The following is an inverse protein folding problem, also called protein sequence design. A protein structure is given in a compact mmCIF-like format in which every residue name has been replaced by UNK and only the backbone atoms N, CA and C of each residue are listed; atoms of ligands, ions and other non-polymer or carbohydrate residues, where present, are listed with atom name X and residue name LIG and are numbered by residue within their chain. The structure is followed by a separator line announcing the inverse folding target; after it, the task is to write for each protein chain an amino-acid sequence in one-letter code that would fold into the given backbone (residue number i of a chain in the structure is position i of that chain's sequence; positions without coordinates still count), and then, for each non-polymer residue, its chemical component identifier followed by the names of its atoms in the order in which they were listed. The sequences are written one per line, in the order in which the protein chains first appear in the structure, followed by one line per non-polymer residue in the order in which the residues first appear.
data_IF_839230530630
#
_entry.id   IF_839230530630
#
_cell.length_a   1.000
_cell.length_b   1.000
_cell.length_c   1.000
_cell.angle_alpha   90.00
_cell.angle_beta   90.00
_cell.angle_gamma   90.00
#
_symmetry.space_group_name_H-M   'P 1'
#
loop_
_entity.id
_entity.type
_entity.pdbx_description
1 polymer ?
#
# COMPACT_ATOMS: atom_id res chain seq x y z
N UNK A 1 19.80 9.09 2.59
CA UNK A 1 19.54 8.38 1.45
C UNK A 1 20.16 6.93 1.38
N UNK A 2 19.45 6.17 1.76
CA UNK A 2 20.22 4.62 1.46
C UNK A 2 20.27 3.44 0.46
N UNK A 3 21.00 3.34 -0.10
CA UNK A 3 21.01 2.05 -1.17
C UNK A 3 20.84 0.70 -0.62
N UNK A 4 20.34 0.03 -1.36
CA UNK A 4 19.86 -1.27 -1.53
C UNK A 4 21.14 -1.89 -0.34
N UNK A 5 20.35 -3.05 0.85
CA UNK A 5 21.47 -3.51 1.32
C UNK A 5 21.97 -2.52 3.07
N UNK A 6 21.36 -1.47 2.56
CA UNK A 6 22.11 -0.07 3.61
C UNK A 6 21.12 -0.31 4.87
N UNK A 7 21.60 0.22 6.15
CA UNK A 7 20.63 -0.04 7.27
C UNK A 7 21.65 1.79 8.08
N UNK A 8 19.91 2.57 8.68
CA UNK A 8 20.72 3.00 9.78
C UNK A 8 20.15 2.99 10.96
N UNK A 9 20.62 3.57 12.07
CA UNK A 9 20.28 3.18 12.99
C UNK A 9 20.38 4.75 14.21
N UNK A 10 19.45 4.39 14.84
CA UNK A 10 19.21 5.79 15.87
C UNK A 10 19.44 5.51 17.29
N UNK A 11 20.43 6.11 17.82
CA UNK A 11 20.42 5.79 19.20
C UNK A 11 20.20 7.19 20.36
N UNK A 12 19.44 7.11 21.40
CA UNK A 12 19.41 7.75 22.86
C UNK A 12 18.01 8.32 22.15
N UNK A 13 17.49 8.11 21.57
CA UNK A 13 16.12 8.33 21.60
C UNK A 13 15.25 8.45 23.09
N UNK A 14 14.08 9.50 23.29
CA UNK A 14 13.65 10.06 24.35
C UNK A 14 12.18 8.56 24.36
N UNK A 15 12.59 8.19 25.50
CA UNK A 15 11.09 7.25 25.64
C UNK A 15 10.01 7.66 25.62
N UNK A 16 9.06 7.24 25.35
CA UNK A 16 7.13 7.70 24.83
C UNK A 16 7.11 9.06 24.57
N UNK A 17 8.24 9.53 23.48
CA UNK A 17 8.10 10.50 22.54
C UNK A 17 7.84 9.84 20.81
N UNK A 18 7.09 10.08 20.56
CA UNK A 18 6.52 9.91 18.78
C UNK A 18 7.66 10.69 17.89
N UNK A 19 8.49 9.71 16.76
CA UNK A 19 9.22 10.05 15.96
C UNK A 19 8.60 9.18 14.57
N UNK A 20 8.76 10.50 13.50
CA UNK A 20 8.11 9.63 12.37
C UNK A 20 9.63 9.61 11.09
N UNK A 21 9.89 8.51 10.65
CA UNK A 21 10.58 8.04 9.63
C UNK A 21 9.54 8.35 8.27
N UNK A 22 10.21 9.34 6.96
CA UNK A 22 9.58 9.04 5.88
C UNK A 22 10.52 8.92 4.82
N UNK A 23 10.17 8.19 3.90
CA UNK A 23 10.77 7.85 2.80
C UNK A 23 10.17 8.42 1.50
N UNK A 24 11.27 9.00 0.87
CA UNK A 24 10.95 9.47 -0.36
C UNK A 24 11.54 8.34 -1.55
N UNK A 25 10.25 8.02 -2.11
CA UNK A 25 10.36 6.77 -2.84
C UNK A 25 10.86 7.65 -4.36
N UNK A 26 12.53 7.59 -4.72
CA UNK A 26 12.55 7.29 -6.12
C UNK A 26 12.42 7.36 -6.96
N UNK A 27 12.70 8.16 -8.45
CA UNK A 27 12.21 8.14 -9.86
C UNK A 27 12.50 6.28 -10.01
N UNK A 28 10.97 6.01 -10.76
CA UNK A 28 11.21 4.59 -11.18
C UNK A 28 11.01 3.15 -10.44
N UNK A 29 10.94 3.80 -8.95
CA UNK A 29 11.17 2.96 -8.01
C UNK A 29 9.18 2.86 -7.33
N UNK A 30 8.88 1.89 -6.68
CA UNK A 30 7.57 1.80 -6.32
C UNK A 30 7.52 1.40 -5.17
N UNK A 31 7.80 1.77 -3.61
CA UNK A 31 7.27 0.84 -2.26
C UNK A 31 6.58 0.24 -2.32
N UNK A 32 6.95 -1.51 -2.11
CA UNK A 32 6.40 -2.26 -2.22
C UNK A 32 5.79 -3.02 -0.53
N UNK A 33 6.04 -2.95 -0.38
CA UNK A 33 6.09 -2.63 1.43
C UNK A 33 7.37 -2.23 2.53
N UNK A 34 6.55 -1.85 3.72
CA UNK A 34 7.01 -1.52 5.15
C UNK A 34 7.51 -2.78 5.99
N UNK A 35 8.23 -3.52 6.41
CA UNK A 35 8.28 -4.58 7.41
C UNK A 35 8.96 -3.92 8.79
N UNK A 36 8.04 -4.14 9.90
CA UNK A 36 7.87 -3.51 11.10
C UNK A 36 8.06 -4.88 12.04
N UNK A 37 9.62 -4.77 12.67
CA UNK A 37 9.61 -5.81 14.14
C UNK A 37 8.36 -5.57 15.31
N UNK A 38 8.44 -6.87 15.76
CA UNK A 38 7.81 -6.49 17.37
C UNK A 38 8.79 -6.00 18.49
N UNK A 39 8.21 -5.28 18.88
CA UNK A 39 6.65 -4.37 19.01
C UNK A 39 6.62 -3.67 17.96
N UNK A 40 5.34 -3.42 16.97
CA UNK A 40 5.16 -3.06 15.91
C UNK A 40 5.10 -1.76 16.06
N UNK A 41 5.95 -0.72 15.70
CA UNK A 41 5.82 1.20 15.00
C UNK A 41 4.72 0.42 14.10
N UNK A 42 3.64 1.87 14.02
CA UNK A 42 2.38 1.86 13.32
C UNK A 42 3.45 2.36 11.59
N UNK A 43 3.17 1.63 10.84
CA UNK A 43 3.76 1.67 9.12
C UNK A 43 2.93 1.59 8.42
N UNK A 44 2.84 3.05 8.01
CA UNK A 44 1.86 3.64 6.76
C UNK A 44 2.72 3.84 5.42
N UNK A 45 1.84 4.09 4.55
CA UNK A 45 2.45 4.05 2.93
C UNK A 45 3.65 5.10 2.63
N UNK A 46 5.03 4.88 2.92
CA UNK A 46 6.06 5.91 3.18
C UNK A 46 6.35 6.56 3.84
N UNK A 47 6.11 5.87 5.74
CA UNK A 47 6.00 6.80 7.01
C UNK A 47 6.02 5.55 7.55
N UNK A 48 7.16 5.32 8.64
CA UNK A 48 7.25 5.14 9.53
C UNK A 48 7.00 5.54 11.14
N UNK A 49 5.94 5.16 11.87
CA UNK A 49 5.64 6.35 13.44
C UNK A 49 6.17 5.36 14.44
N UNK A 50 7.27 5.78 15.15
CA UNK A 50 7.90 5.17 15.98
C UNK A 50 7.56 5.85 17.55
N UNK A 51 7.02 4.77 18.43
CA UNK A 51 6.96 5.95 19.91
C UNK A 51 7.99 5.10 21.36
N UNK A 52 9.24 5.25 21.50
CA UNK A 52 9.97 3.76 21.59
C UNK A 52 9.65 3.64 23.22
N UNK A 53 9.49 2.58 24.05
CA UNK A 53 9.32 2.59 25.42
C UNK A 53 10.93 2.38 26.07
N UNK A 54 11.31 3.08 27.16
CA UNK A 54 12.58 2.82 27.81
C UNK A 54 13.12 1.53 27.23
N UNK A 55 14.92 1.54 26.93
CA UNK A 55 15.10 0.46 26.36
C UNK A 55 15.05 -0.34 24.95
N UNK A 56 14.16 -0.04 24.70
CA UNK A 56 13.27 -0.80 23.03
C UNK A 56 14.02 -0.58 22.22
N UNK A 57 14.26 -1.71 21.16
CA UNK A 57 14.67 -1.74 20.19
C UNK A 57 13.42 -1.81 19.20
N UNK A 58 13.63 -1.08 17.77
CA UNK A 58 12.50 -1.33 16.68
C UNK A 58 13.36 -1.20 15.38
N UNK A 59 12.67 -2.55 14.65
CA UNK A 59 13.55 -2.71 13.36
C UNK A 59 12.21 -2.54 12.43
N UNK A 60 12.94 -1.69 11.17
CA UNK A 60 12.13 -0.99 10.08
C UNK A 60 12.63 -1.77 8.90
N UNK A 61 12.24 -2.39 8.12
CA UNK A 61 13.17 -2.50 7.21
C UNK A 61 11.84 -1.81 5.46
N UNK A 62 12.35 -1.42 4.83
CA UNK A 62 11.36 -0.45 3.40
C UNK A 62 11.92 -1.31 2.21
N UNK A 63 11.02 -1.79 1.09
CA UNK A 63 11.30 -3.05 0.00
C UNK A 63 10.64 -2.33 -1.21
N UNK A 64 11.69 -2.11 -2.12
CA UNK A 64 11.05 -1.31 -3.50
C UNK A 64 11.08 -2.92 -4.53
N UNK A 65 10.57 -2.85 -5.58
CA UNK A 65 10.71 -2.55 -6.91
C UNK A 65 10.41 -2.12 -7.70
N UNK A 66 11.13 -1.86 -9.24
CA UNK A 66 11.28 -1.50 -10.16
C UNK A 66 9.90 -1.17 -10.59
N UNK A 67 9.56 0.53 -10.70
CA UNK A 67 7.99 1.01 -11.36
C UNK A 67 8.18 0.44 -13.01
N UNK A 68 7.41 -0.02 -13.75
CA UNK A 68 6.42 0.08 -14.75
C UNK A 68 7.06 1.42 -15.48
N UNK A 69 6.78 1.74 -16.64
CA UNK A 69 6.55 2.89 -17.21
C UNK A 69 5.32 3.12 -17.16
N UNK A 70 4.78 4.34 -16.54
CA UNK A 70 3.61 4.76 -16.21
C UNK A 70 3.01 4.03 -15.12
N UNK A 71 3.63 3.29 -14.15
CA UNK A 71 3.15 2.62 -12.99
C UNK A 71 3.00 4.47 -11.85
N UNK A 72 1.90 4.55 -11.62
CA UNK A 72 1.83 5.16 -10.54
C UNK A 72 2.53 5.17 -9.61
N UNK A 73 3.44 6.11 -8.92
CA UNK A 73 4.31 6.02 -8.10
C UNK A 73 3.59 5.92 -6.09
N UNK A 74 2.50 6.05 -6.07
CA UNK A 74 1.33 6.47 -5.51
C UNK A 74 0.41 5.40 -4.97
N UNK A 75 -0.16 4.58 -3.60
CA UNK A 75 -1.49 3.74 -3.85
C UNK A 75 -2.35 4.28 -4.41
N UNK A 76 -2.78 4.09 -5.47
CA UNK A 76 -3.89 3.89 -6.01
C UNK A 76 -4.67 3.28 -5.26
N UNK A 77 -5.69 4.24 -4.65
CA UNK A 77 -7.03 3.43 -4.11
C UNK A 77 -8.16 3.76 -5.34
N UNK A 78 -7.96 2.30 -5.68
CA UNK A 78 -8.45 1.48 -6.74
C UNK A 78 -10.16 1.71 -6.58
N UNK A 79 -10.88 2.84 -6.63
CA UNK A 79 -12.40 2.79 -6.57
C UNK A 79 -12.56 1.60 -6.68
N UNK A 80 -12.94 0.82 -6.03
CA UNK A 80 -13.70 -0.47 -5.89
C UNK A 80 -14.96 -0.03 -6.69
N UNK A 81 -15.16 -0.04 -7.92
CA UNK A 81 -16.21 -0.46 -9.01
C UNK A 81 -17.37 -0.85 -8.26
N UNK A 82 -18.56 -0.46 -7.53
CA UNK A 82 -19.63 -0.84 -6.60
C UNK A 82 -20.35 -1.77 -7.17
N UNK A 83 -19.89 -2.82 -7.20
CA UNK A 83 -21.08 -4.18 -7.68
C UNK A 83 -22.36 -3.74 -8.19
N UNK A 84 -22.52 -2.26 -8.42
CA UNK A 84 -24.10 -1.80 -9.33
C UNK A 84 -23.84 -1.87 -10.91
N UNK A 85 -21.93 -1.53 -11.09
CA UNK A 85 -21.79 -1.50 -12.37
C UNK A 85 -22.07 -2.73 -13.52
N UNK A 86 -21.74 -3.71 -12.82
CA UNK A 86 -21.68 -5.27 -13.16
C UNK A 86 -23.59 -5.58 -13.57
N UNK A 87 -23.96 -5.01 -12.80
CA UNK A 87 -25.65 -5.54 -13.17
C UNK A 87 -26.44 -4.71 -14.25
N UNK A 88 -25.41 -3.92 -14.92
CA UNK A 88 -25.97 -2.95 -16.33
C UNK A 88 -26.29 -4.14 -17.53
N UNK A 89 -24.99 -5.17 -17.57
CA UNK A 89 -24.47 -5.87 -18.72
C UNK A 89 -25.33 -6.67 -19.05
N UNK A 90 -25.66 -7.30 -17.66
CA UNK A 90 -26.56 -8.52 -17.68
C UNK A 90 -28.19 -8.08 -18.36
N UNK A 91 -28.46 -7.14 -18.24
CA UNK A 91 -29.56 -6.87 -18.45
C UNK A 91 -30.27 -6.50 -19.77
N UNK A 92 -29.05 -6.51 -20.55
CA UNK A 92 -29.21 -6.55 -22.06
C UNK A 92 -29.43 -7.79 -22.79
N UNK A 93 -28.75 -8.84 -22.22
CA UNK A 93 -28.83 -10.21 -22.98
C UNK A 93 -30.14 -10.85 -22.80
N UNK A 94 -30.33 -10.07 -21.80
CA UNK A 94 -32.16 -10.94 -21.18
C UNK A 94 -33.03 -10.82 -22.28
N UNK A 95 -32.93 -9.68 -23.02
CA UNK A 95 -34.03 -8.66 -23.94
C UNK A 95 -33.81 -9.59 -25.36
N UNK A 96 -32.48 -10.06 -25.63
CA UNK A 96 -32.77 -10.56 -27.30
C UNK A 96 -33.04 -12.18 -26.66
N UNK A 97 -32.98 -13.14 -26.05
CA UNK A 97 -33.45 -14.06 -26.08
C UNK A 97 -34.87 -14.45 -25.47
N UNK A 98 -35.63 -13.78 -24.93
CA UNK A 98 -36.74 -13.82 -24.59
C UNK A 98 -37.80 -13.39 -25.36
N UNK A 99 -37.30 -12.87 -26.61
CA UNK A 99 -38.46 -12.83 -27.48
C UNK A 99 -38.74 -14.29 -28.45
N UNK A 100 -37.93 -14.86 -28.45
CA UNK A 100 -37.76 -16.50 -29.42
C UNK A 100 -38.38 -17.61 -28.62
N UNK A 101 -39.55 -17.46 -27.83
CA UNK A 101 -40.07 -18.44 -27.09
C UNK A 101 -41.64 -18.10 -26.92
N UNK A 102 -41.97 -16.92 -27.51
CA UNK A 102 -43.71 -16.80 -27.56
C UNK A 102 -44.08 -16.96 -29.18
N UNK A 103 -43.57 -17.65 -29.93
CA UNK A 103 -44.81 -17.85 -30.92
C UNK A 103 -44.26 -19.88 -31.17
N UNK A 104 -44.72 -20.39 -30.91
CA UNK A 104 -44.24 -21.70 -30.84
C UNK A 104 -45.60 -22.67 -30.32
#
# INVERSE_FOLDING_TARGET
SLHDGETQSFSGLIPDQTYTVNEQVPANWVLEEILCSEPPPVCETGSIIVTPEPGQSIDATFRFRLGLSGEPTSPQTIPALSLWGLGGLISLLGLVLGWRWRRG
#
